data_IF_123239140213
#
_entry.id   IF_123239140213
#
_cell.length_a   1.000
_cell.length_b   1.000
_cell.length_c   1.000
_cell.angle_alpha   90.00
_cell.angle_beta   90.00
_cell.angle_gamma   90.00
#
_symmetry.space_group_name_H-M   'P 1'
#
loop_
_entity.id
_entity.type
_entity.pdbx_description
1 polymer ?
#
# COMPACT_ATOMS: atom_id res chain seq x y z
N UNK A 1 6.02 8.10 23.69
CA UNK A 1 7.21 8.63 23.49
C UNK A 1 6.40 10.48 23.02
N UNK A 2 6.41 11.07 24.36
CA UNK A 2 5.42 12.63 24.07
C UNK A 2 6.10 13.91 22.92
N UNK A 3 4.54 14.17 22.87
CA UNK A 3 4.62 15.25 21.49
C UNK A 3 5.48 16.04 21.41
N UNK A 4 6.32 16.71 20.62
CA UNK A 4 7.21 17.93 21.48
C UNK A 4 6.70 18.94 21.09
N UNK A 5 5.33 19.50 20.33
CA UNK A 5 4.88 20.12 20.52
C UNK A 5 3.56 20.31 20.68
N UNK A 6 3.23 19.90 22.30
CA UNK A 6 1.87 19.54 22.71
C UNK A 6 0.51 19.68 22.29
N UNK A 7 0.62 19.21 20.98
CA UNK A 7 -0.70 18.25 20.07
C UNK A 7 -0.94 16.98 20.65
N UNK A 8 -1.77 17.09 21.23
CA UNK A 8 -2.71 15.83 21.73
C UNK A 8 -2.32 14.68 20.76
N UNK A 9 -2.50 13.24 21.84
CA UNK A 9 -1.80 12.27 21.64
C UNK A 9 -2.98 12.27 19.92
N UNK A 10 -2.54 11.72 18.67
CA UNK A 10 -2.52 11.93 17.60
C UNK A 10 -3.11 10.65 17.27
N UNK A 11 -4.34 9.90 16.63
CA UNK A 11 -4.29 8.85 16.19
C UNK A 11 -4.47 8.88 14.85
N UNK A 12 -3.72 7.68 14.37
CA UNK A 12 -4.01 7.31 12.98
C UNK A 12 -4.42 6.30 12.72
N UNK A 13 -5.43 5.79 11.31
CA UNK A 13 -5.63 4.12 11.02
C UNK A 13 -5.72 4.07 9.32
N UNK A 14 -4.56 3.02 9.29
CA UNK A 14 -4.57 2.49 7.58
C UNK A 14 -5.37 1.31 7.44
N UNK A 15 -6.05 1.30 6.49
CA UNK A 15 -6.53 0.37 5.51
C UNK A 15 -6.04 -0.27 4.52
N UNK A 16 -5.22 -1.40 4.61
CA UNK A 16 -4.10 -1.72 3.11
C UNK A 16 -5.09 -2.92 2.72
N UNK A 17 -5.41 -2.84 1.38
CA UNK A 17 -5.73 -3.98 0.92
C UNK A 17 -4.81 -4.49 -0.52
N UNK A 18 -4.84 -5.67 -1.20
CA UNK A 18 -4.25 -6.42 -1.90
C UNK A 18 -4.78 -7.55 -2.87
N UNK A 19 -4.80 -7.28 -3.70
CA UNK A 19 -5.40 -8.24 -5.02
C UNK A 19 -4.50 -8.43 -5.71
N UNK A 20 -3.55 -9.58 -6.13
CA UNK A 20 -2.82 -9.93 -6.98
C UNK A 20 -2.87 -11.50 -7.67
N UNK A 21 -2.69 -11.75 -8.85
CA UNK A 21 -2.89 -12.40 -10.01
C UNK A 21 -1.05 -12.91 -10.91
N UNK A 22 -1.20 -14.12 -10.73
CA UNK A 22 0.23 -14.64 -10.95
C UNK A 22 -0.06 -15.71 -11.98
N UNK A 23 -0.03 -15.79 -13.39
CA UNK A 23 0.33 -16.82 -14.81
C UNK A 23 0.74 -17.73 -14.19
N UNK A 24 -0.23 -19.01 -13.91
CA UNK A 24 0.95 -19.87 -13.62
C UNK A 24 1.17 -20.95 -14.76
N UNK A 25 0.41 -20.90 -15.87
CA UNK A 25 0.47 -21.78 -17.12
C UNK A 25 0.34 -21.34 -18.33
N UNK A 26 0.76 -21.36 -19.58
CA UNK A 26 0.55 -21.03 -20.65
C UNK A 26 2.06 -19.99 -21.26
N UNK A 27 1.67 -19.46 -22.46
CA UNK A 27 2.59 -18.81 -22.93
C UNK A 27 3.03 -17.49 -22.27
N UNK A 28 1.99 -17.14 -21.25
CA UNK A 28 2.03 -15.81 -20.40
C UNK A 28 2.54 -16.03 -18.86
N UNK A 29 3.34 -17.69 -18.64
CA UNK A 29 3.93 -17.97 -17.40
C UNK A 29 5.03 -17.69 -16.94
N UNK A 30 4.85 -17.19 -15.62
CA UNK A 30 5.55 -15.89 -15.31
C UNK A 30 5.61 -14.27 -15.26
N UNK A 31 4.28 -14.29 -15.93
CA UNK A 31 3.42 -12.50 -15.71
C UNK A 31 3.05 -12.90 -14.39
N UNK A 32 2.59 -11.37 -13.46
CA UNK A 32 1.83 -10.90 -12.36
C UNK A 32 1.52 -9.91 -12.55
N UNK A 33 0.40 -9.50 -11.88
CA UNK A 33 -0.45 -8.19 -11.81
C UNK A 33 -0.73 -8.09 -10.30
N UNK A 34 -0.26 -7.18 -9.62
CA UNK A 34 -0.85 -6.67 -8.13
C UNK A 34 -1.98 -5.36 -8.49
N UNK A 35 -2.90 -5.16 -7.13
CA UNK A 35 -3.05 -3.69 -7.14
C UNK A 35 -3.63 -4.01 -5.74
N UNK A 36 -3.22 -2.93 -5.31
CA UNK A 36 -2.66 -2.32 -3.97
C UNK A 36 -3.06 -1.00 -3.35
N UNK A 37 -4.78 -0.67 -3.16
CA UNK A 37 -5.20 0.15 -2.40
C UNK A 37 -5.35 0.12 -0.97
N UNK A 38 -4.79 1.77 -0.75
CA UNK A 38 -4.78 2.07 1.16
C UNK A 38 -5.37 3.39 1.14
N UNK A 39 -5.68 3.29 2.18
CA UNK A 39 -6.55 4.63 2.57
C UNK A 39 -5.77 4.71 4.45
N UNK A 40 -5.22 5.99 4.47
CA UNK A 40 -4.87 6.42 5.48
C UNK A 40 -5.47 7.55 5.91
N UNK A 41 -5.67 7.94 7.31
CA UNK A 41 -6.62 8.42 8.09
C UNK A 41 -5.47 9.21 9.09
N UNK A 42 -5.37 10.38 9.62
CA UNK A 42 -4.38 10.98 10.79
C UNK A 42 -5.01 12.38 11.10
N UNK A 43 -5.47 12.22 12.12
CA UNK A 43 -5.15 13.93 12.97
C UNK A 43 -4.02 13.79 13.49
N UNK A 44 -3.56 15.21 13.06
CA UNK A 44 -2.33 16.32 12.95
C UNK A 44 -0.80 15.32 13.41
N UNK A 45 -1.09 13.96 12.76
CA UNK A 45 -0.06 12.95 13.44
C UNK A 45 1.42 13.34 12.35
N UNK A 46 2.56 13.53 13.30
CA UNK A 46 3.72 14.52 12.14
C UNK A 46 3.58 14.75 11.07
N UNK A 47 2.48 15.95 10.66
CA UNK A 47 2.71 16.60 9.55
C UNK A 47 1.99 15.15 8.52
N UNK A 48 1.56 13.94 8.50
CA UNK A 48 1.00 13.57 7.64
C UNK A 48 -0.29 13.87 7.38
N UNK A 49 -1.01 14.11 5.99
CA UNK A 49 -1.92 14.12 5.49
C UNK A 49 -3.31 13.13 5.34
N UNK A 50 -4.48 12.76 5.47
CA UNK A 50 -5.24 11.95 4.84
C UNK A 50 -5.01 11.84 3.20
N UNK A 51 -4.82 10.28 3.02
CA UNK A 51 -4.95 9.54 1.40
C UNK A 51 -5.25 8.48 1.02
N UNK A 52 -5.29 8.92 -0.08
CA UNK A 52 -6.32 7.55 -0.89
C UNK A 52 -5.13 7.31 -2.24
N UNK A 53 -4.81 5.85 -1.55
CA UNK A 53 -3.29 5.60 -3.05
C UNK A 53 -3.52 4.43 -3.37
N UNK A 54 -3.42 3.99 -4.38
CA UNK A 54 -3.55 3.04 -5.53
C UNK A 54 -2.41 2.89 -6.31
N UNK A 55 -1.97 1.49 -6.09
CA UNK A 55 -0.53 1.07 -6.58
C UNK A 55 -0.92 -0.09 -7.24
N UNK A 56 -0.23 0.02 -8.56
CA UNK A 56 -0.67 -0.94 -9.50
C UNK A 56 0.81 -1.45 -10.11
N UNK A 57 1.03 -2.95 -9.66
CA UNK A 57 3.05 -3.49 -10.40
C UNK A 57 2.27 -4.70 -11.07
N UNK A 58 2.58 -4.39 -12.45
CA UNK A 58 2.58 -5.47 -13.02
C UNK A 58 4.69 -6.16 -13.16
N UNK A 59 4.61 -7.17 -12.88
CA UNK A 59 5.96 -8.15 -13.13
C UNK A 59 5.87 -9.52 -14.16
N UNK A 60 7.93 -9.62 -14.98
CA UNK A 60 7.82 -10.71 -15.67
C UNK A 60 8.69 -11.51 -15.37
N UNK A 61 8.91 -12.47 -14.77
CA UNK A 61 9.91 -13.06 -14.23
C UNK A 61 10.20 -14.37 -15.26
N UNK A 62 11.16 -15.30 -15.76
CA UNK A 62 11.36 -16.33 -16.77
C UNK A 62 13.04 -17.05 -16.33
N UNK A 63 12.59 -17.68 -15.33
CA UNK A 63 13.94 -18.41 -15.18
C UNK A 63 14.44 -19.59 -16.59
N UNK A 64 15.63 -19.55 -16.60
CA UNK A 64 15.91 -20.80 -17.43
C UNK A 64 16.51 -21.88 -17.04
#
# INVERSE_FOLDING_TARGET
MKNPNGAPDSKAHEIDLSASYSVQSGWLKGASIGVYPAWYRSGDFYGKKDRNDVKVIASYSKTF
#
